data_IF_650808188797
#
_entry.id   IF_650808188797
#
_cell.length_a   1.000
_cell.length_b   1.000
_cell.length_c   1.000
_cell.angle_alpha   90.00
_cell.angle_beta   90.00
_cell.angle_gamma   90.00
#
_symmetry.space_group_name_H-M   'P 1'
#
loop_
_entity.id
_entity.type
_entity.pdbx_description
1 polymer ?
#
# COMPACT_ATOMS: atom_id res chain seq x y z
N UNK A 1 10.64 -17.34 19.13
CA UNK A 1 11.59 -17.60 18.35
C UNK A 1 12.91 -15.98 17.81
N UNK A 2 13.75 -15.69 18.59
CA UNK A 2 14.08 -14.48 17.87
C UNK A 2 14.65 -14.21 16.87
N UNK A 3 15.39 -15.51 16.51
CA UNK A 3 15.83 -16.14 14.86
C UNK A 3 14.95 -16.03 13.69
N UNK A 4 13.77 -16.16 13.54
CA UNK A 4 12.99 -15.87 12.51
C UNK A 4 12.76 -15.31 11.70
N UNK A 5 13.14 -15.15 10.04
CA UNK A 5 13.16 -14.21 9.26
C UNK A 5 11.78 -14.40 8.46
N UNK A 6 11.01 -15.41 8.35
CA UNK A 6 10.26 -15.63 7.23
C UNK A 6 9.16 -16.19 8.32
N UNK A 7 7.90 -15.39 8.15
CA UNK A 7 7.21 -16.03 8.76
C UNK A 7 5.59 -16.08 7.42
N UNK A 8 5.20 -17.19 7.24
CA UNK A 8 3.86 -17.57 6.80
C UNK A 8 2.56 -17.99 7.38
N UNK A 9 1.91 -17.35 7.89
CA UNK A 9 0.52 -18.37 8.42
C UNK A 9 -1.02 -17.77 7.28
N UNK A 10 -0.46 -17.62 6.12
CA UNK A 10 -1.89 -16.81 5.47
C UNK A 10 -3.26 -18.34 5.27
N UNK A 11 -3.92 -17.38 4.94
CA UNK A 11 -4.92 -18.55 4.92
C UNK A 11 -5.79 -19.02 6.26
N UNK A 12 -5.52 -18.81 7.09
CA UNK A 12 -5.60 -19.60 8.46
C UNK A 12 -7.51 -18.66 8.86
N UNK A 13 -7.52 -18.84 10.09
CA UNK A 13 -8.50 -18.04 10.74
C UNK A 13 -7.92 -17.46 12.62
N UNK A 14 -6.96 -17.16 12.35
CA UNK A 14 -6.26 -16.19 13.05
C UNK A 14 -7.01 -15.04 13.29
N UNK A 15 -7.44 -14.67 14.63
CA UNK A 15 -7.83 -13.40 15.32
C UNK A 15 -6.83 -12.94 16.31
N UNK A 16 -5.94 -12.53 16.30
CA UNK A 16 -4.79 -12.47 16.21
C UNK A 16 -3.46 -12.75 16.14
N UNK A 17 -2.78 -12.33 16.19
CA UNK A 17 -1.46 -12.85 16.24
C UNK A 17 0.12 -12.11 16.74
N UNK A 18 0.98 -12.42 17.57
CA UNK A 18 1.89 -11.86 18.47
C UNK A 18 3.30 -12.00 17.52
N UNK A 19 3.69 -11.33 16.74
CA UNK A 19 5.27 -10.90 16.35
C UNK A 19 6.25 -10.47 17.05
N UNK A 20 6.19 -10.06 18.05
CA UNK A 20 6.46 -8.78 18.95
C UNK A 20 8.55 -9.31 19.19
N UNK A 21 8.19 -10.95 19.39
CA UNK A 21 9.52 -11.57 20.12
C UNK A 21 10.41 -11.73 18.79
N UNK A 22 9.49 -11.13 17.31
CA UNK A 22 10.39 -11.77 16.20
C UNK A 22 11.25 -10.89 15.12
N UNK A 23 12.03 -10.15 16.29
CA UNK A 23 12.76 -8.75 15.81
C UNK A 23 13.37 -9.00 14.43
N UNK A 24 13.73 -10.63 14.06
CA UNK A 24 14.77 -10.46 13.00
C UNK A 24 13.68 -10.70 11.51
N UNK A 25 12.51 -10.81 11.71
CA UNK A 25 11.51 -10.69 10.59
C UNK A 25 11.57 -9.83 9.55
N UNK A 26 12.23 -10.69 8.13
CA UNK A 26 12.49 -9.86 6.62
C UNK A 26 10.96 -9.99 5.92
N UNK A 27 10.11 -10.61 6.15
CA UNK A 27 8.96 -11.20 5.28
C UNK A 27 7.80 -12.01 6.48
N UNK A 28 6.67 -11.39 6.87
CA UNK A 28 5.50 -11.30 7.58
C UNK A 28 4.09 -11.79 6.38
N UNK A 29 3.82 -12.77 6.31
CA UNK A 29 2.72 -13.31 5.28
C UNK A 29 1.88 -13.75 6.14
N UNK A 30 0.64 -12.61 6.55
CA UNK A 30 -0.49 -13.03 7.80
C UNK A 30 -1.62 -13.13 6.73
N UNK A 31 -2.23 -12.70 5.53
CA UNK A 31 -3.35 -12.48 4.54
C UNK A 31 -4.29 -13.43 4.82
N UNK A 32 -5.66 -13.58 4.48
CA UNK A 32 -6.19 -14.14 4.59
C UNK A 32 -7.15 -14.68 6.15
N UNK A 33 -6.94 -14.16 6.85
CA UNK A 33 -7.27 -14.35 8.69
C UNK A 33 -8.26 -13.30 8.97
N UNK A 34 -8.49 -13.46 10.28
CA UNK A 34 -9.69 -12.47 10.61
C UNK A 34 -8.82 -11.65 11.96
N UNK A 35 -7.69 -10.84 11.50
CA UNK A 35 -6.81 -10.12 12.44
C UNK A 35 -7.77 -9.02 12.20
N UNK A 36 -8.02 -8.38 13.67
CA UNK A 36 -8.80 -7.07 13.79
C UNK A 36 -7.38 -6.04 14.20
N UNK A 37 -6.57 -6.63 14.50
CA UNK A 37 -5.14 -5.39 14.69
C UNK A 37 -3.66 -6.49 14.68
N UNK A 38 -2.87 -5.85 14.22
CA UNK A 38 -1.56 -6.20 14.09
C UNK A 38 -0.38 -5.03 14.62
N UNK A 39 0.25 -5.68 15.30
CA UNK A 39 1.66 -4.55 15.82
C UNK A 39 2.74 -5.43 15.42
N UNK A 40 3.26 -4.69 14.22
CA UNK A 40 4.84 -4.80 13.47
C UNK A 40 5.55 -3.91 14.46
N UNK A 41 5.30 -2.72 15.26
CA UNK A 41 6.53 -2.10 15.43
C UNK A 41 7.75 -2.27 16.07
N UNK A 42 8.05 -3.83 16.26
CA UNK A 42 9.20 -4.44 16.90
C UNK A 42 10.06 -5.04 15.79
N UNK A 43 9.30 -5.53 14.63
CA UNK A 43 9.87 -5.70 13.47
C UNK A 43 11.07 -4.94 12.45
N UNK A 44 11.72 -4.22 12.99
CA UNK A 44 12.03 -3.23 12.05
C UNK A 44 12.89 -3.70 10.88
N UNK A 45 13.57 -4.75 10.82
CA UNK A 45 13.91 -5.78 9.39
C UNK A 45 12.60 -5.79 8.67
N UNK A 46 11.31 -5.61 8.78
CA UNK A 46 10.79 -5.93 7.71
C UNK A 46 10.77 -5.41 6.12
N UNK A 47 11.12 -6.21 5.35
CA UNK A 47 10.96 -5.65 4.10
C UNK A 47 9.34 -5.75 3.29
N UNK A 48 9.20 -7.31 3.44
CA UNK A 48 7.56 -7.50 2.83
C UNK A 48 6.74 -7.84 3.90
N UNK A 49 5.81 -7.06 4.28
CA UNK A 49 4.65 -6.97 4.98
C UNK A 49 3.29 -6.95 3.79
N UNK A 50 2.50 -8.88 3.90
CA UNK A 50 1.70 -9.27 3.22
C UNK A 50 0.86 -9.53 4.30
N UNK A 51 -0.41 -8.41 4.95
CA UNK A 51 -1.89 -8.49 5.87
C UNK A 51 -2.68 -8.43 4.99
N UNK A 52 -3.06 -8.28 3.36
CA UNK A 52 -4.78 -8.20 3.07
C UNK A 52 -5.50 -9.55 2.90
N UNK A 53 -6.97 -9.47 3.29
CA UNK A 53 -7.87 -10.37 3.46
C UNK A 53 -7.67 -9.92 5.09
N UNK A 54 -7.83 -9.19 6.00
CA UNK A 54 -8.27 -9.29 7.33
C UNK A 54 -9.36 -8.14 7.57
N UNK A 55 -9.29 -7.90 8.92
CA UNK A 55 -10.40 -7.07 9.65
C UNK A 55 -9.68 -5.75 10.16
N UNK A 56 -8.30 -5.63 9.65
CA UNK A 56 -7.81 -4.10 10.18
C UNK A 56 -8.00 -3.22 10.13
N UNK A 57 -8.39 -2.39 11.31
CA UNK A 57 -8.77 -0.72 11.25
C UNK A 57 -7.95 0.32 11.21
N UNK A 58 -6.54 -0.16 11.56
CA UNK A 58 -5.73 0.31 11.67
C UNK A 58 -4.12 -0.43 11.33
N UNK A 59 -3.20 0.20 10.46
CA UNK A 59 -1.89 -0.31 10.33
C UNK A 59 -0.79 0.98 10.61
N UNK A 60 0.31 0.56 11.67
CA UNK A 60 1.36 1.34 11.95
C UNK A 60 2.81 0.43 11.47
N UNK A 61 2.71 1.10 10.27
CA UNK A 61 4.06 0.60 9.84
C UNK A 61 5.64 1.81 9.73
N UNK A 62 5.16 2.74 10.73
CA UNK A 62 6.05 3.57 11.34
C UNK A 62 7.23 3.43 11.61
N UNK A 63 7.67 2.18 12.01
CA UNK A 63 8.89 1.68 12.67
C UNK A 63 9.66 0.78 11.58
N UNK A 64 8.82 0.60 10.22
CA UNK A 64 9.20 -1.12 9.62
C UNK A 64 9.94 0.38 7.86
N UNK A 65 11.16 1.01 8.55
CA UNK A 65 11.83 1.89 7.36
C UNK A 65 12.07 1.13 6.20
N UNK A 66 12.58 -0.37 6.38
CA UNK A 66 12.81 -1.24 5.10
C UNK A 66 12.00 -1.70 4.70
N UNK A 67 11.00 -1.43 4.51
CA UNK A 67 9.97 -1.88 3.75
C UNK A 67 9.96 -1.30 2.18
N UNK A 68 9.90 -2.52 1.82
CA UNK A 68 9.74 -2.79 0.40
C UNK A 68 8.68 -2.51 -0.88
N UNK A 69 7.79 -3.85 0.07
CA UNK A 69 6.58 -3.98 -0.07
C UNK A 69 5.96 -4.24 1.00
N UNK A 70 4.35 -3.51 0.51
CA UNK A 70 3.40 -3.69 1.45
C UNK A 70 2.13 -4.06 0.62
N UNK A 71 1.29 -4.93 1.41
CA UNK A 71 -0.02 -5.45 0.35
C UNK A 71 -0.99 -5.11 1.75
N UNK A 72 -1.61 -4.12 1.83
CA UNK A 72 -3.05 -4.23 2.97
C UNK A 72 -4.38 -4.11 2.71
N UNK A 73 -4.77 -4.83 1.50
CA UNK A 73 -5.43 -4.57 0.39
C UNK A 73 -6.76 -5.22 1.38
N UNK A 74 -8.01 -5.16 1.10
CA UNK A 74 -8.99 -6.10 1.83
C UNK A 74 -8.86 -6.05 2.87
N UNK A 75 -9.41 -4.30 3.55
CA UNK A 75 -9.06 -4.45 4.84
C UNK A 75 -10.17 -3.18 5.45
N UNK A 76 -10.10 -2.79 6.23
CA UNK A 76 -10.87 -2.00 7.03
C UNK A 76 -10.32 -0.02 7.43
N UNK A 77 -9.47 -0.38 6.61
CA UNK A 77 -8.79 1.00 6.92
C UNK A 77 -9.20 2.55 6.61
N UNK A 78 -8.98 2.85 7.54
CA UNK A 78 -9.69 4.54 7.48
C UNK A 78 -9.00 5.45 6.79
N UNK A 79 -7.20 5.63 7.16
CA UNK A 79 -6.03 5.77 6.99
C UNK A 79 -5.11 5.00 6.61
N UNK A 80 -3.68 5.14 5.99
CA UNK A 80 -2.61 4.36 6.35
C UNK A 80 -1.54 5.78 6.27
N UNK A 81 -0.48 5.49 7.08
CA UNK A 81 0.42 6.23 6.85
C UNK A 81 1.82 5.77 6.60
N UNK A 82 2.51 5.72 4.95
CA UNK A 82 3.42 5.29 4.82
C UNK A 82 4.80 6.36 4.60
N UNK A 83 4.61 7.15 5.30
CA UNK A 83 5.57 8.72 5.47
C UNK A 83 6.99 7.95 5.42
N UNK A 84 7.25 7.14 6.45
CA UNK A 84 8.51 6.47 6.72
C UNK A 84 8.97 5.29 6.33
N UNK A 85 7.94 4.70 5.06
CA UNK A 85 8.32 4.12 4.22
C UNK A 85 9.06 4.32 2.94
N UNK A 86 10.14 4.90 2.96
CA UNK A 86 10.70 5.93 1.58
C UNK A 86 11.73 5.05 1.18
N UNK A 87 11.68 3.16 0.87
CA UNK A 87 12.12 2.52 0.69
C UNK A 87 11.00 1.66 -0.37
N UNK A 88 9.75 2.24 -0.28
CA UNK A 88 8.36 0.91 -0.82
C UNK A 88 8.36 1.22 -2.07
N UNK A 89 8.86 0.36 -3.15
CA UNK A 89 8.53 0.07 -4.43
C UNK A 89 7.04 -0.60 -5.07
N UNK A 90 6.62 -1.16 -3.67
CA UNK A 90 5.01 -1.97 -4.06
C UNK A 90 4.05 -1.65 -2.98
N UNK A 91 3.12 -0.43 -3.45
CA UNK A 91 2.08 -0.14 -2.35
C UNK A 91 0.77 -1.26 -2.38
N UNK A 92 -0.19 -1.51 -2.47
CA UNK A 92 -1.30 -2.19 -2.42
C UNK A 92 -2.63 -2.00 -1.35
N UNK A 93 -3.42 -1.24 -1.70
CA UNK A 93 -4.22 -0.84 -0.16
C UNK A 93 -5.66 -0.73 -0.88
N UNK A 94 -5.93 -1.38 -1.98
CA UNK A 94 -6.83 -1.39 -2.52
C UNK A 94 -8.21 -2.27 -1.59
N UNK A 95 -9.52 -1.92 -2.01
CA UNK A 95 -10.26 -2.25 -0.42
C UNK A 95 -10.42 -2.25 0.97
N UNK A 96 -10.32 -0.84 0.74
CA UNK A 96 -10.13 -0.46 2.13
C UNK A 96 -11.40 1.23 2.25
N UNK A 97 -11.30 1.99 2.89
CA UNK A 97 -11.73 3.09 3.46
C UNK A 97 -11.00 4.38 3.37
N UNK A 98 -10.11 4.34 2.62
CA UNK A 98 -9.18 5.78 2.77
C UNK A 98 -10.02 6.62 1.93
N UNK A 99 -9.79 7.76 2.50
CA UNK A 99 -9.98 9.15 2.16
C UNK A 99 -9.41 10.24 1.71
N UNK A 100 -7.95 9.78 1.93
CA UNK A 100 -6.42 10.10 1.57
C UNK A 100 -5.49 9.36 1.35
N UNK A 101 -4.11 9.80 0.74
CA UNK A 101 -3.34 8.99 0.89
C UNK A 101 -1.86 9.75 0.56
N UNK A 102 -1.06 9.54 1.37
CA UNK A 102 0.26 10.48 1.27
C UNK A 102 1.03 9.94 0.98
N UNK A 103 1.69 9.51 -0.41
CA UNK A 103 2.74 8.76 -0.90
C UNK A 103 4.00 9.47 -1.32
N UNK A 104 4.08 10.95 -1.03
CA UNK A 104 5.19 12.28 -0.81
C UNK A 104 6.51 11.21 -1.09
N UNK A 105 6.64 10.80 0.15
CA UNK A 105 8.03 10.13 0.44
C UNK A 105 8.58 9.25 -0.08
N UNK A 106 7.30 8.41 -0.49
CA UNK A 106 7.61 6.99 -1.22
C UNK A 106 7.94 7.04 -3.01
N UNK A 107 8.86 7.99 -3.27
CA UNK A 107 9.94 8.16 -4.25
C UNK A 107 10.08 7.12 -5.35
N UNK A 108 10.76 5.99 -4.35
CA UNK A 108 10.47 4.99 -5.33
C UNK A 108 9.49 3.97 -6.14
N UNK A 109 8.13 4.39 -5.32
CA UNK A 109 7.52 3.31 -5.91
C UNK A 109 6.92 3.64 -7.23
N UNK A 110 7.01 2.15 -7.84
CA UNK A 110 6.93 2.01 -9.63
C UNK A 110 5.39 1.17 -9.99
N UNK A 111 4.89 0.10 -8.65
CA UNK A 111 3.55 -0.07 -8.52
C UNK A 111 2.52 0.25 -7.24
N UNK A 112 1.61 0.83 -7.38
CA UNK A 112 0.64 1.25 -6.68
C UNK A 112 -0.86 0.88 -7.30
N UNK A 113 -1.62 0.19 -6.68
CA UNK A 113 -3.03 -0.27 -6.36
C UNK A 113 -3.66 0.58 -5.14
N UNK A 114 -4.58 1.51 -5.55
CA UNK A 114 -5.43 2.38 -4.11
C UNK A 114 -6.96 2.16 -4.33
N UNK A 115 -7.37 1.16 -5.16
CA UNK A 115 -8.46 0.80 -6.02
C UNK A 115 -9.53 1.05 -5.16
N UNK A 116 -10.70 1.49 -5.37
CA UNK A 116 -12.26 0.80 -4.24
C UNK A 116 -11.80 1.36 -2.53
N UNK A 117 -11.37 2.82 -2.78
CA UNK A 117 -11.47 3.35 -2.04
C UNK A 117 -12.42 4.84 -1.52
N UNK A 118 -12.18 5.47 -0.96
CA UNK A 118 -12.39 6.81 -0.86
C UNK A 118 -11.78 8.37 -1.37
N UNK A 119 -10.94 8.01 -1.94
CA UNK A 119 -9.91 9.04 -2.38
C UNK A 119 -10.61 9.93 -3.31
N UNK A 120 -10.57 11.75 -2.70
CA UNK A 120 -10.79 12.83 -3.28
C UNK A 120 -9.42 13.29 -4.22
N UNK A 121 -8.93 13.28 -4.00
CA UNK A 121 -7.56 13.57 -4.76
C UNK A 121 -6.16 12.58 -4.25
N UNK A 122 -5.27 12.19 -5.44
CA UNK A 122 -4.28 11.81 -5.64
C UNK A 122 -2.95 12.16 -5.84
N UNK A 123 -1.87 12.56 -4.79
CA UNK A 123 -0.51 13.44 -5.74
C UNK A 123 0.05 12.69 -6.18
N UNK A 124 0.71 12.50 -6.98
CA UNK A 124 1.77 11.47 -7.88
C UNK A 124 3.00 12.24 -8.14
N UNK A 125 2.96 13.49 -7.67
CA UNK A 125 4.02 14.60 -8.78
C UNK A 125 5.45 13.81 -8.19
N UNK A 126 5.84 13.02 -6.99
CA UNK A 126 6.90 12.86 -6.18
C UNK A 126 7.36 11.07 -7.08
N UNK A 127 6.50 10.79 -7.53
CA UNK A 127 6.69 9.26 -7.39
C UNK A 127 6.95 8.58 -9.01
N UNK A 128 8.37 9.59 -10.10
CA UNK A 128 7.93 9.81 -11.24
C UNK A 128 8.80 8.45 -11.55
N UNK A 129 8.54 7.37 -10.84
CA UNK A 129 9.41 5.84 -11.09
C UNK A 129 7.81 4.66 -11.49
N UNK A 130 6.74 5.46 -11.16
CA UNK A 130 5.71 4.96 -11.48
C UNK A 130 5.52 4.20 -12.71
N UNK A 131 5.51 2.99 -13.13
CA UNK A 131 4.90 2.21 -14.09
C UNK A 131 3.66 1.88 -14.15
N UNK A 132 3.25 1.18 -13.39
CA UNK A 132 1.69 0.45 -12.84
C UNK A 132 0.85 0.98 -11.57
N UNK A 133 -0.40 1.52 -12.23
CA UNK A 133 -1.73 2.68 -11.24
C UNK A 133 -2.50 2.05 -11.15
N UNK A 134 -3.20 1.75 -10.49
CA UNK A 134 -4.67 1.51 -10.19
C UNK A 134 -5.46 2.18 -9.33
N UNK A 135 -5.85 3.32 -9.80
CA UNK A 135 -6.76 4.12 -8.64
C UNK A 135 -8.12 4.23 -8.98
N UNK A 136 -9.20 3.23 -9.78
CA UNK A 136 -10.41 3.19 -10.14
C UNK A 136 -11.40 2.90 -8.76
N UNK A 137 -12.53 3.02 -9.09
CA UNK A 137 -13.26 3.01 -7.80
C UNK A 137 -13.49 4.02 -6.77
N UNK A 138 -12.68 5.34 -6.87
CA UNK A 138 -12.82 6.16 -6.33
C UNK A 138 -13.51 7.76 -6.30
N UNK A 139 -13.25 8.63 -5.98
CA UNK A 139 -13.58 9.43 -5.68
C UNK A 139 -13.07 11.10 -6.53
N UNK A 140 -12.13 10.76 -7.60
CA UNK A 140 -11.00 11.89 -8.20
C UNK A 140 -11.62 12.25 -9.07
N UNK A 141 -11.91 13.73 -8.79
CA UNK A 141 -12.23 15.04 -9.60
C UNK A 141 -11.29 15.19 -11.16
N UNK A 142 -9.63 14.70 -10.89
CA UNK A 142 -8.83 15.23 -11.16
C UNK A 142 -7.77 14.47 -10.78
N UNK A 143 -6.68 14.26 -12.25
CA UNK A 143 -5.76 13.32 -12.08
C UNK A 143 -4.46 13.81 -12.91
N UNK A 144 -3.49 14.62 -12.39
CA UNK A 144 -2.51 15.04 -13.09
C UNK A 144 -1.03 13.78 -13.19
N UNK A 145 -0.89 13.61 -14.11
CA UNK A 145 -0.07 12.29 -15.02
C UNK A 145 1.46 12.77 -15.36
N UNK A 146 1.72 14.37 -15.30
CA UNK A 146 2.20 15.00 -16.39
C UNK A 146 4.04 14.94 -15.81
N UNK A 147 4.41 14.56 -14.31
CA UNK A 147 5.48 13.74 -13.99
C UNK A 147 5.62 12.31 -14.01
N UNK A 148 4.44 11.67 -14.55
CA UNK A 148 4.98 10.10 -14.65
C UNK A 148 5.29 9.30 -15.71
N UNK A 149 5.84 9.92 -16.37
CA UNK A 149 6.24 9.63 -17.89
C UNK A 149 7.44 8.03 -18.41
N UNK A 150 7.01 7.27 -16.87
CA UNK A 150 7.38 5.71 -17.28
C UNK A 150 6.13 4.73 -17.16
N UNK A 151 4.91 5.36 -16.55
CA UNK A 151 3.63 4.90 -17.03
C UNK A 151 3.63 3.76 -17.71
N UNK A 152 3.00 2.75 -18.01
CA UNK A 152 2.70 1.64 -18.64
C UNK A 152 0.98 1.23 -18.86
N UNK A 153 0.98 0.96 -17.42
CA UNK A 153 -0.52 0.37 -17.55
C UNK A 153 -1.48 1.46 -16.21
N UNK A 154 -2.49 1.78 -16.77
CA UNK A 154 -3.42 2.86 -15.59
C UNK A 154 -4.99 2.80 -15.73
N UNK A 155 -5.36 1.94 -14.53
CA UNK A 155 -6.63 2.32 -14.10
C UNK A 155 -7.34 2.72 -13.58
N UNK A 156 -7.97 3.78 -14.26
CA UNK A 156 -8.61 4.76 -13.61
C UNK A 156 -10.02 5.09 -13.13
N UNK A 157 -10.81 3.91 -13.80
CA UNK A 157 -12.12 4.20 -13.87
C UNK A 157 -12.80 4.12 -13.17
N UNK A 158 -14.24 4.59 -13.03
CA UNK A 158 -15.08 4.97 -12.27
C UNK A 158 -14.45 5.68 -10.89
N UNK A 159 -14.77 6.83 -11.34
CA UNK A 159 -14.24 7.90 -10.53
C UNK A 159 -14.96 9.35 -11.31
N UNK A 160 -14.73 10.75 -10.90
CA UNK A 160 -15.28 11.65 -10.90
C UNK A 160 -14.89 12.38 -11.99
N UNK A 161 -13.61 12.10 -13.05
CA UNK A 161 -12.74 12.74 -13.74
C UNK A 161 -13.64 13.44 -14.81
N UNK A 162 -13.39 14.35 -15.23
CA UNK A 162 -14.14 15.32 -16.47
C UNK A 162 -13.26 15.48 -17.41
N UNK A 163 -12.05 15.22 -17.60
CA UNK A 163 -10.79 15.43 -18.12
C UNK A 163 -9.45 14.43 -17.65
N UNK A 164 -8.80 13.95 -18.77
CA UNK A 164 -7.42 13.17 -18.43
C UNK A 164 -6.46 13.71 -19.97
N UNK A 165 -5.01 14.20 -19.19
CA UNK A 165 -4.03 14.70 -20.15
C UNK A 165 -2.92 13.50 -19.84
N UNK A 166 -2.86 12.68 -21.13
CA UNK A 166 -1.91 11.45 -20.66
C UNK A 166 -0.72 12.07 -22.17
N UNK A 167 -0.34 13.52 -22.68
CA UNK A 167 -0.12 13.89 -23.73
C UNK A 167 2.14 13.88 -23.14
N UNK A 168 2.05 13.21 -21.74
CA UNK A 168 3.24 12.86 -21.47
C UNK A 168 3.81 11.49 -21.60
N UNK A 169 2.47 10.83 -21.06
CA UNK A 169 2.42 9.33 -21.09
C UNK A 169 2.84 8.61 -22.29
N UNK A 170 3.80 8.45 -23.05
CA UNK A 170 4.32 8.27 -24.08
C UNK A 170 4.39 6.61 -24.09
N UNK A 171 4.36 5.76 -22.64
CA UNK A 171 4.40 4.87 -22.69
C UNK A 171 3.75 3.41 -22.41
N UNK A 172 2.50 4.69 -22.17
CA UNK A 172 1.13 4.08 -21.93
C UNK A 172 0.66 3.07 -23.16
#
# INVERSE_FOLDING_TARGET
CTALTDLSCFGNQLTSLDVSNNTALNILECSSNRLTSLDVSNNTALKNLWCYENKLTSLNGSSNTALTELDCSDNKLTSLDVSNNSALTKLYCSYNQLTSLDISNNTALFDLSCHNNQLTSLDLSNNKALTDLSCSDNQLTSLDLSNNTALKNLWCYENQLTSLDLSNNIAL
#
